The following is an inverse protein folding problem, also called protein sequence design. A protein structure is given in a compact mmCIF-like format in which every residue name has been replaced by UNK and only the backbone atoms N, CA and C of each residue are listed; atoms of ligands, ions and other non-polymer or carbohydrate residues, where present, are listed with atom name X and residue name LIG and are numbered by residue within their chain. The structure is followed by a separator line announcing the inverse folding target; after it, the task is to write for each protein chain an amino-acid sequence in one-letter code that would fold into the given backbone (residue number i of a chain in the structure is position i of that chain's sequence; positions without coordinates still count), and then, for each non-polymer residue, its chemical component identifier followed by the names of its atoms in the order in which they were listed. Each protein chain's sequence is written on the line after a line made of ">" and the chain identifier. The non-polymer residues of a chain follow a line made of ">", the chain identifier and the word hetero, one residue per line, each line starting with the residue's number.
data_IF_128209969739
#
_entry.id   IF_128209969739
#
_cell.length_a   1.000
_cell.length_b   1.000
_cell.length_c   1.000
_cell.angle_alpha   90.00
_cell.angle_beta   90.00
_cell.angle_gamma   90.00
#
_symmetry.space_group_name_H-M   'P 1'
#
loop_
_entity.id
_entity.type
_entity.pdbx_description
1 polymer ?
#
# COMPACT_ATOMS: atom_id res chain seq x y z
N UNK A 1 13.03 5.75 29.77
CA UNK A 1 12.32 7.14 29.16
C UNK A 1 11.54 6.98 27.85
N UNK A 2 12.10 6.49 26.79
CA UNK A 2 11.95 6.70 25.38
C UNK A 2 10.82 5.37 25.02
N UNK A 3 10.97 3.98 25.80
CA UNK A 3 10.37 2.88 25.93
C UNK A 3 8.66 3.23 26.29
N UNK A 4 8.58 4.34 27.21
CA UNK A 4 7.42 4.32 27.71
C UNK A 4 6.43 5.52 27.00
N UNK A 5 7.18 6.29 25.80
CA UNK A 5 6.36 6.70 24.66
C UNK A 5 6.00 6.11 23.56
N UNK A 6 6.73 4.60 22.95
CA UNK A 6 7.09 4.28 21.64
C UNK A 6 5.50 3.10 22.15
N UNK A 7 5.59 2.49 23.33
CA UNK A 7 4.66 1.76 23.05
C UNK A 7 2.71 1.90 22.79
N UNK A 8 2.77 3.01 23.57
CA UNK A 8 1.15 3.84 23.05
C UNK A 8 0.81 4.74 21.57
N UNK A 9 1.97 4.64 20.99
CA UNK A 9 2.79 5.24 19.64
C UNK A 9 2.61 4.11 18.60
N UNK A 10 2.55 3.67 18.99
CA UNK A 10 3.09 1.68 18.07
C UNK A 10 1.67 0.87 18.20
N UNK A 11 1.06 1.27 19.32
CA UNK A 11 -0.34 0.45 19.43
C UNK A 11 -1.53 1.34 18.78
N UNK A 12 -1.73 2.80 18.84
CA UNK A 12 -2.17 3.36 17.86
C UNK A 12 -2.08 3.25 16.61
N UNK A 13 -0.97 3.42 16.16
CA UNK A 13 -0.36 3.18 14.59
C UNK A 13 -1.08 1.88 13.85
N UNK A 14 -1.22 0.72 15.21
CA UNK A 14 -1.48 -0.80 14.75
C UNK A 14 -2.87 -0.74 14.29
N UNK A 15 -3.69 0.08 15.32
CA UNK A 15 -5.03 0.31 15.12
C UNK A 15 -5.64 1.02 14.19
N UNK A 16 -4.63 1.82 13.44
CA UNK A 16 -4.57 3.09 12.04
C UNK A 16 -5.40 2.31 11.52
N UNK A 17 -6.51 2.89 10.54
CA UNK A 17 -7.22 2.40 9.12
C UNK A 17 -6.58 1.99 7.79
N UNK A 18 -5.01 2.27 7.83
CA UNK A 18 -4.26 2.18 7.06
C UNK A 18 -3.76 0.63 7.38
N UNK A 19 -3.07 0.46 8.56
CA UNK A 19 -2.56 -0.40 9.06
C UNK A 19 -3.90 -1.88 8.90
N UNK A 20 -4.76 -2.05 9.76
CA UNK A 20 -6.15 -2.58 9.31
C UNK A 20 -6.61 -3.03 7.77
N UNK A 21 -6.16 -1.55 6.88
CA UNK A 21 -6.99 -2.26 5.51
C UNK A 21 -5.55 -3.15 5.01
N UNK A 22 -4.17 -2.59 5.07
CA UNK A 22 -2.82 -3.35 4.62
C UNK A 22 -3.56 -5.33 5.21
N UNK A 23 -3.56 -5.16 6.78
CA UNK A 23 -3.83 -6.61 6.99
C UNK A 23 -4.68 -7.47 5.93
N UNK A 24 -5.53 -6.80 5.86
CA UNK A 24 -6.86 -7.89 5.34
C UNK A 24 -6.06 -8.37 3.85
N UNK A 25 -4.91 -8.20 3.18
CA UNK A 25 -4.12 -8.96 1.95
C UNK A 25 -3.40 -10.31 2.53
N UNK A 26 -4.06 -10.73 3.48
CA UNK A 26 -3.61 -11.83 4.45
C UNK A 26 -2.26 -12.60 4.50
N UNK A 27 -1.57 -11.28 5.26
CA UNK A 27 0.30 -12.15 5.39
C UNK A 27 0.24 -11.27 7.19
N UNK A 28 -0.01 -9.88 7.28
CA UNK A 28 0.18 -9.62 8.51
C UNK A 28 -1.08 -10.18 9.75
N UNK A 29 -2.00 -10.73 9.10
CA UNK A 29 -3.43 -11.19 9.88
C UNK A 29 -3.34 -12.46 10.53
N UNK A 30 -2.07 -13.28 9.93
CA UNK A 30 -2.09 -14.62 10.44
C UNK A 30 -1.45 -14.76 11.79
N UNK A 31 -1.88 -13.30 12.55
CA UNK A 31 -1.73 -13.51 14.34
C UNK A 31 -0.94 -14.14 15.25
N UNK A 32 0.10 -14.49 14.62
CA UNK A 32 1.43 -15.25 15.55
C UNK A 32 2.47 -14.15 16.05
N UNK A 33 2.20 -13.11 15.98
CA UNK A 33 3.58 -12.14 16.00
C UNK A 33 2.77 -10.78 17.26
N UNK A 34 3.90 -10.48 17.62
CA UNK A 34 3.50 -9.34 18.52
C UNK A 34 3.19 -7.76 17.38
N UNK A 35 2.75 -6.86 18.16
CA UNK A 35 2.45 -5.56 17.72
C UNK A 35 4.09 -5.03 16.77
N UNK A 36 4.91 -5.33 17.93
CA UNK A 36 6.08 -5.09 17.47
C UNK A 36 6.29 -5.64 16.02
N UNK A 37 6.44 -6.80 16.02
CA UNK A 37 6.84 -7.86 14.53
C UNK A 37 5.98 -7.45 13.07
N UNK A 38 4.56 -7.36 13.93
CA UNK A 38 4.04 -6.69 12.29
C UNK A 38 4.56 -5.39 12.22
N UNK A 39 4.79 -4.49 12.97
CA UNK A 39 5.08 -3.07 12.64
C UNK A 39 6.73 -3.08 12.21
N UNK A 40 7.73 -4.21 12.34
CA UNK A 40 8.71 -4.64 11.82
C UNK A 40 8.94 -4.77 10.39
N UNK A 41 7.70 -5.62 10.19
CA UNK A 41 7.34 -6.15 8.80
C UNK A 41 6.54 -5.31 7.70
N UNK A 42 6.30 -4.07 8.40
CA UNK A 42 5.78 -3.16 7.98
C UNK A 42 6.94 -2.10 7.10
N UNK A 43 7.73 -1.47 8.10
CA UNK A 43 8.99 -0.95 7.95
C UNK A 43 9.93 -1.54 7.43
N UNK A 44 10.08 -2.96 7.45
CA UNK A 44 10.82 -3.05 6.05
C UNK A 44 10.40 -3.11 4.57
N UNK A 45 8.95 -3.14 4.20
CA UNK A 45 8.40 -2.31 2.88
C UNK A 45 8.50 -3.75 2.18
N UNK A 46 9.09 -5.17 2.66
CA UNK A 46 8.59 -6.11 1.90
C UNK A 46 7.48 -6.51 1.73
N UNK A 47 6.64 -6.39 2.65
CA UNK A 47 5.11 -7.07 2.78
C UNK A 47 4.14 -5.39 1.38
N UNK A 48 4.54 -4.24 2.02
CA UNK A 48 4.11 -3.48 1.26
C UNK A 48 4.10 -3.23 0.33
N UNK A 49 5.27 -3.48 -0.88
CA UNK A 49 5.57 -3.62 -2.25
C UNK A 49 5.03 -5.12 -2.60
N UNK A 50 4.60 -6.19 -2.01
CA UNK A 50 3.64 -7.14 -2.17
C UNK A 50 2.20 -6.94 -1.94
N UNK A 51 1.49 -6.35 -1.22
CA UNK A 51 0.18 -5.76 -1.30
C UNK A 51 0.43 -4.79 -2.72
N UNK A 52 1.47 -4.13 -3.05
CA UNK A 52 1.23 -3.10 -4.04
C UNK A 52 1.04 -3.71 -5.52
N UNK A 53 1.77 -4.77 -5.62
CA UNK A 53 2.02 -5.70 -6.70
C UNK A 53 0.56 -6.73 -7.10
N UNK A 54 -0.14 -7.13 -5.53
CA UNK A 54 -1.40 -7.31 -5.83
C UNK A 54 -2.40 -6.41 -6.26
N UNK A 55 -2.43 -4.89 -6.03
CA UNK A 55 -2.94 -4.21 -6.57
C UNK A 55 -2.80 -3.56 -8.35
N UNK A 56 -1.73 -3.79 -8.48
CA UNK A 56 -1.10 -3.45 -9.79
C UNK A 56 -0.02 -4.93 -10.19
N UNK A 57 -0.52 -5.65 -10.45
CA UNK A 57 0.36 -6.61 -11.18
C UNK A 57 1.11 -6.39 -12.20
N UNK A 58 0.97 -5.37 -13.04
CA UNK A 58 1.52 -4.63 -14.25
C UNK A 58 2.98 -3.99 -13.81
N UNK A 59 2.88 -3.04 -12.56
CA UNK A 59 3.82 -2.21 -11.91
C UNK A 59 5.19 -3.33 -12.31
N UNK A 60 6.29 -2.68 -13.06
CA UNK A 60 7.67 -3.27 -12.91
C UNK A 60 7.95 -3.86 -11.90
N UNK A 61 8.25 -4.95 -11.66
CA UNK A 61 8.87 -5.79 -10.68
C UNK A 61 10.68 -5.33 -10.67
N UNK A 62 10.54 -4.26 -9.81
CA UNK A 62 11.37 -3.56 -9.08
C UNK A 62 11.93 -4.82 -8.11
N UNK A 63 13.60 -5.41 -7.69
CA UNK A 63 13.74 -5.95 -6.76
C UNK A 63 13.87 -5.87 -5.37
N UNK A 64 12.57 -5.79 -4.51
CA UNK A 64 12.48 -5.41 -3.05
C UNK A 64 13.72 -6.32 -2.45
N UNK A 65 14.25 -6.25 -1.52
CA UNK A 65 15.23 -6.77 -0.96
C UNK A 65 14.43 -7.30 0.14
N UNK A 66 14.50 -8.88 0.12
CA UNK A 66 13.98 -9.91 0.98
C UNK A 66 14.64 -10.30 2.51
N UNK A 67 15.52 -10.10 3.07
CA UNK A 67 16.86 -10.15 3.25
C UNK A 67 17.26 -8.29 4.57
N UNK A 68 16.24 -7.98 4.88
CA UNK A 68 16.26 -6.39 5.47
C UNK A 68 17.60 -6.31 6.28
N UNK A 69 17.10 -7.42 7.40
CA UNK A 69 18.19 -7.66 8.73
C UNK A 69 17.86 -6.40 9.31
N UNK A 70 16.68 -5.69 9.53
CA UNK A 70 17.31 -4.30 10.39
C UNK A 70 18.09 -2.90 10.10
N UNK A 71 18.65 -3.84 8.42
CA UNK A 71 18.96 -2.37 7.65
C UNK A 71 18.47 -1.28 6.85
N UNK A 72 19.06 -0.56 7.60
CA UNK A 72 18.31 1.32 7.69
C UNK A 72 17.85 1.36 5.97
N UNK A 73 19.34 1.15 5.11
CA UNK A 73 19.52 1.53 3.63
C UNK A 73 18.70 0.56 2.90
N UNK A 74 18.63 -0.57 3.04
CA UNK A 74 17.80 -1.78 2.51
C UNK A 74 16.30 -1.55 2.55
N UNK A 75 15.87 -1.12 3.89
CA UNK A 75 14.59 -0.19 4.84
C UNK A 75 14.29 0.72 3.12
N UNK A 76 14.81 1.88 3.59
CA UNK A 76 14.62 2.87 2.44
C UNK A 76 14.59 2.70 1.18
N UNK A 77 15.45 1.89 0.66
CA UNK A 77 15.42 1.48 -0.76
C UNK A 77 14.18 0.63 -1.11
N UNK A 78 13.90 -0.41 -0.01
CA UNK A 78 12.40 -1.01 -0.35
C UNK A 78 11.11 0.02 -0.45
N UNK A 79 11.05 1.19 0.41
CA UNK A 79 10.21 2.17 0.65
C UNK A 79 9.98 3.14 -0.39
N UNK A 80 11.02 3.13 -0.77
CA UNK A 80 11.64 4.24 -1.89
C UNK A 80 10.57 3.29 -3.45
N UNK A 81 11.07 2.18 -3.38
CA UNK A 81 10.00 1.62 -4.57
C UNK A 81 8.57 1.67 -4.54
N UNK A 82 8.18 1.21 -3.22
CA UNK A 82 6.71 1.32 -2.90
C UNK A 82 6.28 2.84 -3.20
N UNK A 83 6.61 3.93 -2.69
CA UNK A 83 6.13 5.51 -3.33
C UNK A 83 6.08 5.30 -4.58
N UNK A 84 7.55 4.73 -5.16
CA UNK A 84 7.44 5.24 -7.30
C UNK A 84 6.61 4.60 -7.30
N UNK A 85 6.20 3.17 -6.92
CA UNK A 85 4.76 2.23 -7.31
C UNK A 85 3.43 3.28 -7.26
N UNK A 86 3.25 3.74 -6.62
CA UNK A 86 2.25 4.19 -5.61
C UNK A 86 1.78 5.58 -6.28
N UNK A 87 3.21 6.15 -7.13
CA UNK A 87 2.84 7.37 -7.56
C UNK A 87 2.59 6.74 -9.40
N UNK A 88 3.05 6.25 -9.66
CA UNK A 88 3.38 5.78 -10.88
C UNK A 88 1.90 5.09 -11.23
N UNK A 89 1.27 4.43 -9.81
CA UNK A 89 -0.28 3.65 -10.05
C UNK A 89 -1.34 4.87 -10.63
N UNK A 90 -0.83 6.20 -9.34
CA UNK A 90 -1.61 7.08 -9.66
C UNK A 90 -1.47 7.93 -11.00
N UNK A 91 -0.67 8.14 -11.71
CA UNK A 91 -0.05 9.03 -12.79
C UNK A 91 -0.59 8.21 -13.43
N UNK A 92 -0.38 6.66 -14.23
CA UNK A 92 -0.69 6.19 -15.37
C UNK A 92 -1.83 5.43 -15.29
N UNK A 93 -2.69 5.08 -14.00
CA UNK A 93 -3.95 4.54 -14.35
C UNK A 93 -4.91 5.55 -14.14
N UNK A 94 -4.49 6.86 -13.24
CA UNK A 94 -5.64 7.61 -13.15
C UNK A 94 -5.42 8.73 -14.19
N UNK A 95 -4.61 9.43 -14.44
CA UNK A 95 -4.11 10.14 -15.97
C UNK A 95 -4.91 9.39 -17.50
N UNK A 96 -4.19 8.47 -18.17
CA UNK A 96 -4.45 8.03 -19.30
C UNK A 96 -6.14 7.75 -19.12
N UNK A 97 -6.59 7.05 -17.99
CA UNK A 97 -7.70 7.02 -17.89
C UNK A 97 -8.89 8.08 -17.99
N UNK A 98 -8.53 8.99 -17.47
CA UNK A 98 -9.32 10.16 -17.32
C UNK A 98 -8.99 11.00 -18.83
N UNK A 99 -8.39 10.70 -19.18
CA UNK A 99 -8.04 11.19 -20.96
C UNK A 99 -8.92 10.56 -21.83
N UNK A 100 -8.44 9.25 -21.72
CA UNK A 100 -9.51 8.05 -22.45
C UNK A 100 -10.91 8.58 -22.43
N UNK A 101 -11.30 8.59 -21.08
CA UNK A 101 -13.08 8.82 -20.91
C UNK A 101 -13.17 10.39 -21.56
N UNK A 102 -12.19 11.50 -21.60
CA UNK A 102 -12.79 12.35 -22.26
C UNK A 102 -12.71 11.96 -23.71
N UNK A 103 -11.70 11.55 -24.04
CA UNK A 103 -11.40 11.66 -25.49
C UNK A 103 -12.81 10.52 -26.23
N UNK A 104 -12.69 9.19 -25.44
CA UNK A 104 -13.93 8.76 -26.35
C UNK A 104 -15.38 8.60 -25.96
N UNK A 105 -16.15 9.88 -25.25
CA UNK A 105 -16.84 9.19 -24.74
C UNK A 105 -17.61 8.42 -23.83
N UNK A 106 -16.42 7.40 -23.82
CA UNK A 106 -17.00 5.96 -22.79
C UNK A 106 -16.91 6.40 -21.14
N UNK A 107 -18.25 5.93 -21.31
CA UNK A 107 -18.62 5.70 -19.44
C UNK A 107 -17.36 5.30 -18.42
N UNK A 108 -17.52 6.08 -17.91
CA UNK A 108 -16.65 5.41 -16.46
C UNK A 108 -16.37 3.70 -16.46
N UNK A 109 -18.01 3.33 -16.58
CA UNK A 109 -18.20 2.02 -15.81
C UNK A 109 -17.52 1.35 -16.95
N UNK A 110 -17.03 1.23 -18.24
CA UNK A 110 -16.30 0.16 -18.80
C UNK A 110 -15.44 0.50 -18.80
N UNK A 111 -14.45 1.50 -18.19
CA UNK A 111 -13.19 1.57 -17.77
C UNK A 111 -12.56 0.13 -16.53
N UNK A 112 -13.63 0.31 -15.41
CA UNK A 112 -13.48 -0.52 -14.58
C UNK A 112 -13.27 -1.63 -14.26
N UNK A 113 -13.58 -2.55 -15.21
CA UNK A 113 -13.07 -3.59 -15.65
C UNK A 113 -11.52 -4.17 -15.75
N UNK A 114 -10.71 -3.17 -16.50
CA UNK A 114 -9.44 -3.52 -16.22
C UNK A 114 -8.15 -3.12 -15.21
N UNK A 115 -9.02 -2.11 -14.48
CA UNK A 115 -7.91 -0.68 -13.41
C UNK A 115 -8.71 -1.44 -11.98
N UNK A 116 -9.57 -2.17 -12.12
CA UNK A 116 -10.62 -1.81 -10.58
C UNK A 116 -10.53 -3.44 -9.94
N UNK A 117 -10.45 -4.43 -10.63
CA UNK A 117 -10.71 -5.61 -10.37
C UNK A 117 -9.74 -6.37 -9.02
N UNK A 118 -9.90 -5.64 -8.07
CA UNK A 118 -9.17 -6.37 -6.70
C UNK A 118 -10.03 -5.70 -5.63
N UNK A 119 -10.46 -6.42 -4.43
CA UNK A 119 -11.61 -6.55 -3.56
C UNK A 119 -10.98 -5.33 -2.41
N UNK A 120 -9.53 -4.69 -2.99
CA UNK A 120 -8.85 -4.09 -1.58
C UNK A 120 -8.92 -2.52 -2.17
N UNK A 121 -9.60 -2.14 -3.51
CA UNK A 121 -9.44 -1.14 -4.21
C UNK A 121 -10.44 0.40 -4.25
N UNK A 122 -11.70 -0.72 -3.69
CA UNK A 122 -12.90 -0.13 -3.64
C UNK A 122 -12.73 1.10 -1.79
N UNK A 123 -12.25 0.25 -0.65
CA UNK A 123 -11.84 0.62 0.25
C UNK A 123 -10.77 1.94 0.41
N UNK A 124 -10.00 1.70 -0.59
CA UNK A 124 -8.62 2.75 -0.70
C UNK A 124 -9.51 4.33 -1.17
N UNK A 125 -10.07 3.81 -1.94
CA UNK A 125 -10.97 4.72 -2.75
C UNK A 125 -11.65 5.79 -2.39
N UNK A 126 -12.48 5.31 -1.39
CA UNK A 126 -13.35 6.04 0.14
C UNK A 126 -12.63 6.22 0.52
N UNK A 127 -11.75 5.83 1.11
CA UNK A 127 -10.48 6.36 2.18
C UNK A 127 -9.56 7.78 1.89
N UNK A 128 -9.73 7.77 0.98
CA UNK A 128 -8.74 9.44 0.25
C UNK A 128 -9.77 10.23 0.07
N UNK A 129 -11.09 9.85 -0.68
CA UNK A 129 -12.01 10.95 -0.56
C UNK A 129 -12.55 11.52 0.94
N UNK A 130 -12.15 11.01 1.48
CA UNK A 130 -12.79 11.62 2.79
C UNK A 130 -12.13 11.96 3.73
N UNK A 131 -10.61 12.08 3.79
CA UNK A 131 -9.74 12.48 4.37
C UNK A 131 -9.12 13.99 3.48
N UNK A 132 -10.23 14.71 3.04
CA UNK A 132 -9.42 15.90 2.17
C UNK A 132 -10.09 16.63 2.43
N UNK A 133 -10.68 17.60 3.62
CA UNK A 133 -11.38 18.66 3.14
C UNK A 133 -11.45 19.76 2.35
#
# INVERSE_FOLDING_TARGET
>A
MENEIFTPLLEQFMTSPLVTWVKTFGLLAAGNGTNLDEYVALVDGVFLNQVMLQINPKSESQRVNKKVNNDASLRIHNLSILVRQIKFYYQYCHFPNLLACLHTGMNFLHIQGNCFNGPGNFQLFLYLNTCIP
#
